data_IF_246013304082
#
_entry.id   IF_246013304082
#
_cell.length_a   1.000
_cell.length_b   1.000
_cell.length_c   1.000
_cell.angle_alpha   90.00
_cell.angle_beta   90.00
_cell.angle_gamma   90.00
#
_symmetry.space_group_name_H-M   'P 1'
#
loop_
_entity.id
_entity.type
_entity.pdbx_description
1 polymer ?
#
# COMPACT_ATOMS: atom_id res chain seq x y z
N UNK A 1 23.13 -2.68 10.05
CA UNK A 1 21.62 -3.00 8.82
C UNK A 1 20.76 -2.48 9.25
N UNK A 2 20.35 -1.39 8.61
CA UNK A 2 19.03 -0.55 8.32
C UNK A 2 17.87 -1.80 8.59
N UNK A 3 16.90 -2.34 9.31
CA UNK A 3 15.53 -2.95 9.20
C UNK A 3 14.48 -2.12 8.46
N UNK A 4 13.69 -3.36 8.04
CA UNK A 4 12.66 -2.31 7.46
C UNK A 4 11.83 -2.03 8.52
N UNK A 5 10.89 -0.44 8.76
CA UNK A 5 10.21 0.53 9.19
C UNK A 5 8.65 -0.23 8.91
N UNK A 6 8.27 0.03 9.65
CA UNK A 6 6.43 -0.20 9.73
C UNK A 6 5.90 0.81 10.03
N UNK A 7 5.15 1.47 9.21
CA UNK A 7 3.71 2.51 9.88
C UNK A 7 2.63 2.04 9.73
N UNK A 8 1.70 2.68 10.64
CA UNK A 8 0.18 2.21 10.47
C UNK A 8 -0.71 3.47 11.12
N UNK A 9 -1.67 3.85 10.24
CA UNK A 9 -2.59 4.57 10.50
C UNK A 9 -4.28 4.16 10.39
N UNK A 10 -4.66 4.75 11.33
CA UNK A 10 -5.89 3.57 10.94
C UNK A 10 -7.26 5.40 11.66
N UNK A 11 -8.78 4.84 10.86
CA UNK A 11 -9.93 6.11 11.35
C UNK A 11 -11.03 4.36 11.60
N UNK A 12 -11.40 4.77 12.74
CA UNK A 12 -12.57 4.22 12.97
C UNK A 12 -13.53 4.94 14.21
N UNK A 13 -14.71 4.84 13.49
CA UNK A 13 -15.85 5.53 14.33
C UNK A 13 -16.16 4.43 15.49
N UNK A 14 -16.63 5.12 16.50
CA UNK A 14 -17.04 3.41 17.60
C UNK A 14 -18.04 3.05 16.90
N UNK A 15 -19.08 3.87 16.54
CA UNK A 15 -20.18 3.22 16.12
C UNK A 15 -20.11 2.56 14.74
N UNK A 16 -18.90 2.70 14.10
CA UNK A 16 -19.13 2.06 12.77
C UNK A 16 -19.63 0.56 12.40
N UNK A 17 -20.61 0.41 11.45
CA UNK A 17 -21.23 -0.69 11.08
C UNK A 17 -21.46 -0.89 9.34
N UNK A 18 -21.66 -2.01 9.30
CA UNK A 18 -22.18 -2.39 7.33
C UNK A 18 -22.58 -0.85 6.82
N UNK A 19 -21.61 -0.68 5.90
CA UNK A 19 -21.92 0.83 5.17
C UNK A 19 -22.00 1.90 5.65
N UNK A 20 -21.73 2.22 7.26
CA UNK A 20 -22.11 3.59 8.27
C UNK A 20 -20.55 3.78 8.86
N UNK A 21 -20.56 4.86 8.87
CA UNK A 21 -19.05 4.98 9.94
C UNK A 21 -17.75 4.82 9.28
N UNK A 22 -16.39 5.77 9.65
CA UNK A 22 -15.53 5.27 9.23
C UNK A 22 -14.62 3.92 9.78
N UNK A 23 -14.56 3.33 8.70
CA UNK A 23 -13.39 1.98 9.64
C UNK A 23 -12.38 1.68 8.26
N UNK A 24 -11.57 2.53 7.96
CA UNK A 24 -10.65 2.37 7.30
C UNK A 24 -9.11 2.67 7.47
N UNK A 25 -7.88 2.38 7.00
CA UNK A 25 -6.47 2.76 7.23
C UNK A 25 -5.37 2.20 6.23
N UNK A 26 -4.28 2.59 6.66
CA UNK A 26 -3.41 2.06 5.55
C UNK A 26 -2.07 1.69 6.34
N UNK A 27 -1.17 1.06 5.99
CA UNK A 27 -0.07 0.25 6.10
C UNK A 27 0.79 0.67 5.39
N UNK A 28 2.31 1.13 5.41
CA UNK A 28 3.34 1.81 5.29
C UNK A 28 4.39 0.54 5.52
N UNK A 29 5.00 -0.25 4.58
CA UNK A 29 6.36 -0.78 4.87
C UNK A 29 7.86 -0.09 4.05
N UNK A 30 8.40 0.76 4.90
CA UNK A 30 9.40 0.87 4.37
C UNK A 30 10.39 0.37 4.36
N UNK A 31 11.59 0.59 3.53
CA UNK A 31 13.14 -0.23 2.88
C UNK A 31 14.04 1.03 2.88
N UNK A 32 14.65 1.49 4.13
CA UNK A 32 15.94 2.94 4.17
C UNK A 32 16.74 2.10 2.96
N UNK A 33 17.00 2.58 2.40
CA UNK A 33 18.17 2.57 1.19
C UNK A 33 17.95 1.68 0.08
N UNK A 34 16.45 1.02 0.33
CA UNK A 34 15.90 0.49 -0.93
C UNK A 34 16.08 -0.84 -0.74
N UNK A 35 14.74 -1.86 -1.45
CA UNK A 35 14.84 -3.41 -1.40
C UNK A 35 14.82 -3.97 -2.63
N UNK A 36 15.06 -4.76 -3.32
CA UNK A 36 14.72 -5.12 -4.23
C UNK A 36 13.69 -6.00 -4.26
N UNK A 37 12.34 -5.91 -4.88
CA UNK A 37 10.92 -6.13 -4.95
C UNK A 37 10.53 -6.81 -5.54
N UNK A 38 9.33 -7.82 -5.76
CA UNK A 38 8.45 -8.38 -6.69
C UNK A 38 7.02 -8.10 -6.00
N UNK A 39 6.29 -8.72 -6.89
CA UNK A 39 4.64 -8.72 -6.57
C UNK A 39 4.33 -9.93 -7.32
N UNK A 40 3.05 -10.16 -6.65
CA UNK A 40 1.86 -11.55 -7.15
C UNK A 40 0.87 -11.18 -6.66
N UNK A 41 0.13 -10.69 -7.78
CA UNK A 41 -1.42 -10.24 -7.50
C UNK A 41 -2.00 -11.46 -7.80
N UNK A 42 -3.10 -12.28 -6.64
CA UNK A 42 -3.68 -13.58 -6.91
C UNK A 42 -5.51 -13.38 -6.60
N UNK A 43 -5.73 -11.95 -6.42
CA UNK A 43 -7.08 -11.14 -6.72
C UNK A 43 -7.81 -10.76 -7.77
N UNK A 44 -9.23 -11.12 -8.11
CA UNK A 44 -10.24 -10.86 -9.18
C UNK A 44 -10.29 -9.34 -9.52
N UNK A 45 -9.80 -8.55 -8.27
CA UNK A 45 -10.30 -7.21 -8.66
C UNK A 45 -9.13 -6.10 -7.82
N UNK A 46 -8.22 -6.13 -8.50
CA UNK A 46 -7.31 -5.73 -8.05
C UNK A 46 -6.74 -3.73 -8.03
N UNK A 47 -7.05 -2.91 -7.27
CA UNK A 47 -6.88 -1.91 -7.00
C UNK A 47 -5.54 -1.65 -6.89
N UNK A 48 -4.09 -2.02 -7.94
CA UNK A 48 -3.07 -1.44 -7.24
C UNK A 48 -2.53 -0.57 -8.63
N UNK A 49 -1.42 0.01 -8.25
CA UNK A 49 -0.80 1.25 -8.67
C UNK A 49 1.03 0.86 -8.53
N UNK A 50 1.60 1.27 -9.62
CA UNK A 50 2.71 1.01 -10.05
C UNK A 50 3.42 -0.74 -9.63
N UNK A 51 2.56 -1.68 -9.93
CA UNK A 51 2.93 -3.13 -9.84
C UNK A 51 3.96 -3.19 -11.17
N UNK A 52 3.50 -2.87 -11.80
CA UNK A 52 4.51 -2.94 -13.38
C UNK A 52 5.97 -2.41 -12.99
N UNK A 53 6.43 -2.10 -11.93
CA UNK A 53 7.73 -1.36 -11.89
C UNK A 53 8.32 -2.52 -11.10
N UNK A 54 8.13 -3.47 -10.54
CA UNK A 54 8.73 -4.26 -9.97
C UNK A 54 8.74 -5.78 -11.33
N UNK A 55 8.63 -5.33 -12.38
CA UNK A 55 8.98 -6.18 -13.34
C UNK A 55 10.70 -6.11 -13.44
N UNK A 56 11.43 -7.41 -13.65
CA UNK A 56 12.78 -7.55 -13.45
C UNK A 56 13.89 -6.85 -14.55
N UNK A 57 12.57 -6.72 -15.53
CA UNK A 57 12.85 -5.93 -17.91
C UNK A 57 12.67 -3.97 -17.04
N UNK A 58 11.97 -3.47 -16.08
CA UNK A 58 12.58 -2.16 -15.95
C UNK A 58 13.24 -1.42 -15.06
N UNK A 59 13.55 -0.38 -15.44
CA UNK A 59 14.58 0.57 -14.82
C UNK A 59 14.94 1.10 -13.36
N UNK A 60 13.89 0.64 -12.67
CA UNK A 60 13.43 0.59 -11.06
C UNK A 60 13.87 -0.95 -10.54
N UNK A 61 14.76 -0.75 -9.83
CA UNK A 61 15.86 -1.97 -9.13
C UNK A 61 15.58 -2.48 -8.22
N UNK A 62 14.89 -0.91 -6.91
CA UNK A 62 14.75 -0.89 -6.19
C UNK A 62 13.19 -0.30 -5.47
N UNK A 63 12.73 -1.08 -4.71
CA UNK A 63 11.42 -0.23 -3.93
C UNK A 63 12.35 0.33 -2.64
N UNK A 64 11.81 1.75 -2.51
CA UNK A 64 11.95 2.51 -1.33
C UNK A 64 10.58 2.06 -0.07
N UNK A 65 8.94 2.18 -0.35
CA UNK A 65 8.05 1.73 0.26
C UNK A 65 7.01 0.34 -0.53
N UNK A 66 6.27 0.04 0.62
CA UNK A 66 4.79 -0.67 0.09
C UNK A 66 3.80 -0.04 0.65
N UNK A 67 2.99 0.17 0.25
CA UNK A 67 1.37 0.81 0.81
C UNK A 67 0.90 -0.09 0.29
N UNK A 68 -0.05 -0.55 1.96
CA UNK A 68 -1.99 -1.38 1.51
C UNK A 68 -2.36 -0.32 2.50
N UNK A 69 -3.20 -0.64 1.50
CA UNK A 69 -4.69 0.90 1.88
C UNK A 69 -5.98 0.16 2.33
N UNK A 70 -7.03 0.41 2.81
CA UNK A 70 -8.58 0.32 2.75
C UNK A 70 -9.09 0.74 1.34
N UNK A 71 -9.55 -0.12 0.78
CA UNK A 71 -10.36 0.82 -0.25
C UNK A 71 -11.48 1.97 -0.09
N UNK A 72 -11.28 3.10 -0.65
CA UNK A 72 -12.29 4.35 -0.12
C UNK A 72 -13.38 3.83 -1.26
N UNK A 73 -14.42 4.23 -1.31
CA UNK A 73 -15.88 4.33 -1.38
C UNK A 73 -16.29 4.69 -3.02
N UNK A 74 -14.61 5.90 -3.37
CA UNK A 74 -14.59 6.12 -5.04
C UNK A 74 -13.15 6.56 -4.91
N UNK A 75 -12.89 6.06 -5.49
CA UNK A 75 -11.59 5.94 -6.85
C UNK A 75 -10.02 7.22 -6.33
N UNK A 76 -9.80 7.54 -5.24
CA UNK A 76 -9.14 8.43 -5.44
C UNK A 76 -7.67 7.96 -4.33
N UNK A 77 -6.79 7.99 -5.64
CA UNK A 77 -5.03 7.40 -4.76
C UNK A 77 -4.34 8.23 -3.64
N UNK A 78 -4.22 6.89 -2.77
CA UNK A 78 -3.64 7.98 -1.74
C UNK A 78 -2.29 8.59 -2.62
N UNK A 79 -1.93 9.58 -2.73
CA UNK A 79 -0.79 10.56 -3.08
C UNK A 79 0.64 10.57 -2.11
N UNK A 80 1.74 9.92 -2.16
CA UNK A 80 2.67 9.64 -1.35
C UNK A 80 3.24 11.14 -2.11
N UNK A 81 4.26 12.02 -1.32
CA UNK A 81 5.25 12.86 -1.69
C UNK A 81 6.38 13.02 -0.92
#
# INVERSE_FOLDING_TARGET
MEGLLVGHHHELDRDAGLGSGRATGCTVVLAPGGATASVDVRGGGPGTRETDLLDPSHTVQQADAVLLTGAAPTGLPPRTG
#
